data_IF_314964476411
#
_entry.id   IF_314964476411
#
_cell.length_a   1.000
_cell.length_b   1.000
_cell.length_c   1.000
_cell.angle_alpha   90.00
_cell.angle_beta   90.00
_cell.angle_gamma   90.00
#
_symmetry.space_group_name_H-M   'P 1'
#
loop_
_entity.id
_entity.type
_entity.pdbx_description
1 polymer ?
#
# COMPACT_ATOMS: atom_id res chain seq x y z
N UNK A 1 4.02 50.00 21.34
CA UNK A 1 3.46 50.24 20.15
C UNK A 1 4.37 49.11 18.98
N UNK A 2 4.19 47.62 19.12
CA UNK A 2 4.57 46.59 18.48
C UNK A 2 3.78 45.84 17.27
N UNK A 3 4.45 46.19 15.87
CA UNK A 3 4.05 45.70 15.01
C UNK A 3 3.60 44.06 14.81
N UNK A 4 2.67 43.83 14.88
CA UNK A 4 2.26 42.36 14.31
C UNK A 4 1.83 42.13 12.97
N UNK A 5 2.87 41.54 12.04
CA UNK A 5 2.94 41.38 10.80
C UNK A 5 2.23 39.84 10.58
N UNK A 6 1.18 39.62 9.69
CA UNK A 6 0.56 38.08 9.40
C UNK A 6 1.69 37.83 8.18
N UNK A 7 1.66 36.90 8.24
CA UNK A 7 2.24 36.06 7.38
C UNK A 7 1.49 35.28 6.50
N UNK A 8 0.68 35.62 5.44
CA UNK A 8 -0.03 35.52 4.76
C UNK A 8 0.63 34.34 3.83
N UNK A 9 0.71 33.00 4.53
CA UNK A 9 1.00 31.58 2.95
C UNK A 9 0.20 31.44 2.13
N UNK A 10 0.41 32.18 0.79
CA UNK A 10 -0.45 31.87 -0.24
C UNK A 10 0.03 30.19 -0.61
N UNK A 11 -0.66 29.64 -0.32
CA UNK A 11 -0.85 28.11 -0.45
C UNK A 11 -1.54 28.12 -2.05
N UNK A 12 -0.96 28.14 -2.77
CA UNK A 12 -0.56 27.70 -4.74
C UNK A 12 -1.17 26.63 -4.95
N UNK A 13 -2.30 26.05 -4.75
CA UNK A 13 -3.06 24.55 -5.02
C UNK A 13 -2.94 24.52 -6.47
N UNK A 14 -1.53 24.20 -7.28
CA UNK A 14 -1.33 23.63 -8.40
C UNK A 14 -2.63 22.83 -8.95
N UNK A 15 -3.60 22.79 -9.00
CA UNK A 15 -4.29 21.82 -9.22
C UNK A 15 -3.47 21.16 -11.15
N UNK A 16 -3.38 20.16 -11.15
CA UNK A 16 -2.74 19.49 -12.64
C UNK A 16 -4.30 19.48 -13.38
N UNK A 17 -4.55 20.98 -14.03
CA UNK A 17 -5.41 20.39 -14.90
C UNK A 17 -5.32 19.76 -16.21
N UNK A 18 -6.15 18.30 -15.90
CA UNK A 18 -6.35 17.71 -17.27
C UNK A 18 -7.48 18.48 -18.11
N UNK A 19 -5.70 18.81 -18.61
CA UNK A 19 -6.32 19.56 -20.16
C UNK A 19 -6.99 18.64 -21.20
N UNK A 20 -7.94 18.70 -21.44
CA UNK A 20 -8.74 17.98 -21.93
C UNK A 20 -8.16 17.50 -23.34
N UNK A 21 -7.57 16.25 -24.13
CA UNK A 21 -7.04 16.16 -24.94
C UNK A 21 -8.12 15.90 -26.04
N UNK A 22 -8.58 17.33 -26.40
CA UNK A 22 -9.10 17.63 -27.70
C UNK A 22 -7.87 17.61 -28.77
N UNK A 23 -6.73 16.27 -29.17
CA UNK A 23 -6.25 16.47 -30.28
C UNK A 23 -6.50 15.70 -31.38
N UNK A 24 -7.58 15.68 -32.00
CA UNK A 24 -8.24 14.88 -32.70
C UNK A 24 -9.72 15.41 -34.01
N UNK A 25 -9.17 16.21 -34.88
CA UNK A 25 -9.76 16.28 -35.88
C UNK A 25 -9.40 17.79 -36.71
N UNK A 26 -8.26 18.36 -36.94
CA UNK A 26 -8.05 19.29 -37.79
C UNK A 26 -6.35 19.50 -38.33
N UNK A 27 -6.04 18.26 -38.98
CA UNK A 27 -4.81 18.47 -39.67
C UNK A 27 -5.22 17.37 -40.91
N UNK A 28 -6.26 17.63 -41.50
CA UNK A 28 -6.50 17.42 -43.08
C UNK A 28 -6.55 17.42 -44.54
N UNK A 29 -6.27 19.05 -44.56
CA UNK A 29 -7.02 20.10 -45.68
C UNK A 29 -5.67 20.30 -46.34
N UNK A 30 -4.77 20.48 -46.17
CA UNK A 30 -3.55 21.15 -46.82
C UNK A 30 -2.10 20.26 -46.98
N UNK A 31 -2.08 19.69 -47.75
CA UNK A 31 -1.05 18.74 -48.65
C UNK A 31 -0.73 18.44 -50.15
N UNK A 32 -0.87 19.76 -50.48
CA UNK A 32 -0.18 19.72 -52.45
C UNK A 32 -0.57 18.47 -53.02
N UNK A 33 -0.75 19.52 -54.18
CA UNK A 33 -1.18 19.36 -55.84
C UNK A 33 0.37 19.21 -56.30
N UNK A 34 1.38 19.09 -55.58
CA UNK A 34 2.78 19.17 -56.29
C UNK A 34 3.37 17.48 -56.14
N UNK A 35 2.58 16.27 -56.31
CA UNK A 35 3.32 14.86 -56.83
C UNK A 35 2.70 14.11 -57.22
N UNK A 36 3.59 14.70 -58.51
CA UNK A 36 2.78 13.95 -59.71
C UNK A 36 4.30 13.30 -60.80
N UNK A 37 5.48 12.74 -60.46
CA UNK A 37 6.25 12.23 -60.96
C UNK A 37 7.15 10.74 -60.33
N UNK A 38 6.76 10.87 -58.71
CA UNK A 38 6.85 9.29 -58.19
C UNK A 38 6.14 7.90 -58.38
N UNK A 39 6.74 6.66 -58.53
CA UNK A 39 6.19 5.56 -58.61
C UNK A 39 5.40 5.85 -57.39
N UNK A 40 4.21 5.56 -57.46
CA UNK A 40 3.32 5.57 -56.16
C UNK A 40 3.85 4.22 -55.12
N UNK A 41 4.03 4.29 -54.24
CA UNK A 41 4.92 3.30 -53.22
C UNK A 41 3.17 2.36 -53.24
N UNK A 42 3.24 1.07 -53.19
CA UNK A 42 2.35 0.12 -53.01
C UNK A 42 2.36 0.50 -51.64
N UNK A 43 0.80 0.91 -50.90
CA UNK A 43 0.60 1.42 -49.96
C UNK A 43 0.95 0.45 -48.13
N UNK A 44 0.89 -0.72 -48.65
CA UNK A 44 1.24 -2.31 -48.57
C UNK A 44 2.56 -2.89 -48.32
N UNK A 45 3.17 -2.44 -49.37
CA UNK A 45 4.80 -3.12 -49.08
C UNK A 45 5.44 -2.93 -47.92
N UNK A 46 5.57 -4.48 -47.04
CA UNK A 46 6.76 -4.63 -46.24
C UNK A 46 5.20 -4.64 -44.76
N UNK A 47 4.33 -4.36 -45.01
CA UNK A 47 3.29 -4.44 -43.90
C UNK A 47 3.18 -5.78 -43.49
N UNK A 48 3.35 -6.44 -42.51
CA UNK A 48 2.85 -7.28 -41.78
C UNK A 48 1.85 -7.53 -41.18
N UNK A 49 1.03 -8.28 -39.97
CA UNK A 49 -0.02 -8.24 -39.21
C UNK A 49 0.80 -8.91 -37.75
N UNK A 50 0.78 -7.76 -36.94
CA UNK A 50 1.14 -8.58 -35.48
C UNK A 50 -0.22 -8.59 -34.55
N UNK A 51 -0.13 -9.64 -33.89
CA UNK A 51 -1.39 -9.87 -32.74
C UNK A 51 -0.86 -9.77 -31.63
N UNK A 52 -1.40 -8.98 -30.74
CA UNK A 52 -1.17 -9.27 -29.22
C UNK A 52 -2.63 -9.20 -28.31
N UNK A 53 -2.62 -10.29 -27.55
CA UNK A 53 -3.81 -10.27 -26.95
C UNK A 53 -5.32 -10.30 -27.72
N UNK A 54 -5.29 -10.95 -28.98
CA UNK A 54 -6.39 -11.53 -30.02
C UNK A 54 -6.64 -10.21 -30.60
N UNK A 55 -6.11 -9.25 -30.36
CA UNK A 55 -6.29 -8.17 -31.33
C UNK A 55 -5.25 -8.49 -32.30
N UNK A 56 -5.12 -7.60 -33.84
CA UNK A 56 -4.34 -7.74 -34.77
C UNK A 56 -4.11 -6.26 -34.61
N UNK A 57 -3.10 -5.70 -35.33
CA UNK A 57 -2.44 -4.26 -35.95
C UNK A 57 -1.15 -4.14 -36.87
N UNK A 58 -1.00 -3.48 -37.80
CA UNK A 58 -0.74 -3.70 -38.58
C UNK A 58 0.93 -2.99 -38.37
N UNK A 59 2.29 -3.68 -38.59
CA UNK A 59 3.81 -3.20 -38.65
C UNK A 59 4.05 -3.19 -39.90
N UNK A 60 4.85 -2.17 -40.02
CA UNK A 60 5.87 -2.04 -41.18
C UNK A 60 7.00 -2.40 -40.80
N UNK A 61 7.78 -2.88 -41.49
CA UNK A 61 9.39 -3.07 -41.26
C UNK A 61 9.76 -3.10 -42.52
N UNK A 62 10.80 -2.00 -43.25
CA UNK A 62 11.20 -2.12 -44.64
C UNK A 62 12.73 -2.81 -44.71
N UNK A 63 13.10 -3.41 -45.16
CA UNK A 63 14.52 -3.86 -45.49
C UNK A 63 15.78 -3.43 -45.78
N UNK A 64 16.82 -3.03 -45.51
CA UNK A 64 17.62 -1.51 -45.16
C UNK A 64 18.16 -1.52 -46.95
N UNK A 65 18.10 -3.01 -47.47
CA UNK A 65 18.26 -3.02 -49.35
C UNK A 65 17.09 -2.37 -50.00
N UNK A 66 16.05 -2.45 -49.43
CA UNK A 66 14.69 -1.82 -49.93
C UNK A 66 14.52 -0.34 -49.40
N UNK A 67 15.35 0.07 -48.97
CA UNK A 67 14.98 1.77 -48.44
C UNK A 67 15.51 2.34 -49.24
N UNK A 68 14.52 3.49 -49.32
CA UNK A 68 15.55 4.53 -50.86
C UNK A 68 16.35 5.08 -50.00
N UNK A 69 17.51 5.68 -50.75
CA UNK A 69 18.57 6.46 -50.03
C UNK A 69 18.48 7.56 -49.91
N UNK A 70 17.39 8.43 -50.77
CA UNK A 70 17.25 9.79 -49.27
C UNK A 70 15.72 9.41 -48.63
N UNK A 71 16.09 10.09 -47.05
CA UNK A 71 15.30 8.90 -45.97
C UNK A 71 15.49 8.29 -45.37
N UNK A 72 16.92 7.68 -45.77
CA UNK A 72 17.13 5.92 -45.13
C UNK A 72 17.04 6.16 -43.65
N UNK A 73 17.89 7.25 -43.31
CA UNK A 73 18.17 6.97 -41.73
C UNK A 73 17.06 7.32 -40.90
N UNK A 74 16.17 8.40 -41.47
CA UNK A 74 14.71 8.50 -41.10
C UNK A 74 13.81 7.33 -40.88
N UNK A 75 13.46 6.40 -41.88
CA UNK A 75 12.58 5.58 -41.81
C UNK A 75 12.83 4.70 -40.88
N UNK A 76 14.65 4.18 -41.10
CA UNK A 76 15.48 3.16 -40.18
C UNK A 76 15.15 3.60 -38.32
N UNK A 77 15.55 4.96 -38.39
CA UNK A 77 15.08 5.46 -36.55
C UNK A 77 13.82 5.44 -36.48
N UNK A 78 12.63 5.67 -37.63
CA UNK A 78 10.88 5.55 -36.49
C UNK A 78 10.92 3.80 -36.70
N UNK A 79 11.19 3.20 -37.76
CA UNK A 79 11.18 1.87 -37.94
C UNK A 79 12.11 0.83 -36.38
N UNK A 80 13.17 1.81 -35.75
CA UNK A 80 13.65 1.33 -34.75
C UNK A 80 12.83 1.51 -33.35
N UNK A 81 12.70 3.01 -33.16
CA UNK A 81 11.54 2.96 -32.50
C UNK A 81 10.36 2.63 -32.50
N UNK A 82 9.77 1.71 -33.47
CA UNK A 82 9.00 1.24 -33.41
C UNK A 82 8.95 -0.41 -32.68
N UNK A 83 10.17 -0.88 -33.26
CA UNK A 83 10.23 -2.12 -32.77
C UNK A 83 10.61 -1.99 -31.73
N UNK A 84 11.25 -1.27 -30.79
CA UNK A 84 11.60 -1.16 -29.31
C UNK A 84 10.07 -1.12 -28.39
N UNK A 85 9.48 -0.50 -28.96
CA UNK A 85 7.92 -0.70 -28.36
C UNK A 85 7.17 -2.22 -28.66
N UNK A 86 7.11 -1.91 -29.35
CA UNK A 86 6.89 -3.96 -29.71
C UNK A 86 7.56 -4.62 -28.68
N UNK A 87 8.69 -4.75 -27.81
CA UNK A 87 9.44 -5.53 -27.57
C UNK A 87 9.04 -4.78 -26.27
N UNK A 88 8.99 -3.70 -25.43
CA UNK A 88 8.26 -3.40 -24.75
C UNK A 88 7.40 -4.31 -24.18
N UNK A 89 5.89 -3.65 -25.56
CA UNK A 89 4.91 -4.33 -25.10
C UNK A 89 4.61 -5.85 -24.81
N UNK A 90 5.46 -6.77 -25.09
CA UNK A 90 5.69 -8.14 -25.17
C UNK A 90 5.96 -8.56 -23.80
N UNK A 91 7.13 -7.50 -23.60
CA UNK A 91 8.20 -7.93 -22.12
C UNK A 91 7.10 -8.06 -21.08
N UNK A 92 6.55 -7.07 -20.45
CA UNK A 92 5.73 -7.13 -19.36
C UNK A 92 3.73 -6.08 -19.77
N UNK A 93 3.33 -6.80 -19.22
CA UNK A 93 1.40 -6.35 -18.98
C UNK A 93 1.66 -5.20 -18.50
N UNK A 94 2.69 -4.98 -17.18
CA UNK A 94 2.42 -3.66 -16.43
C UNK A 94 3.59 -2.53 -16.97
N UNK A 95 4.59 -2.81 -17.48
CA UNK A 95 5.55 -2.08 -17.66
C UNK A 95 4.76 -0.74 -18.70
N UNK A 96 5.35 0.65 -18.72
CA UNK A 96 5.16 1.31 -20.20
C UNK A 96 5.64 1.12 -21.22
N UNK A 97 4.59 1.19 -22.07
CA UNK A 97 5.06 1.43 -23.55
C UNK A 97 5.60 2.26 -23.96
N UNK A 98 5.26 3.66 -23.67
CA UNK A 98 5.23 4.67 -24.14
C UNK A 98 5.71 5.91 -22.30
N UNK A 99 7.07 6.27 -22.91
CA UNK A 99 7.51 7.10 -22.10
C UNK A 99 7.33 8.36 -23.12
N UNK A 100 7.14 9.82 -22.35
CA UNK A 100 6.75 10.95 -23.08
C UNK A 100 8.27 11.50 -23.98
N UNK A 101 9.13 10.96 -23.07
CA UNK A 101 10.67 11.38 -24.26
C UNK A 101 10.53 9.92 -25.67
N UNK A 102 10.40 8.69 -25.58
CA UNK A 102 9.85 8.25 -26.94
C UNK A 102 8.90 9.15 -27.47
N UNK A 103 7.92 9.55 -27.41
CA UNK A 103 6.83 10.22 -27.83
C UNK A 103 7.17 11.21 -28.75
N UNK A 104 7.99 12.17 -28.32
CA UNK A 104 8.95 13.13 -28.89
C UNK A 104 9.80 12.64 -29.83
N UNK A 105 10.58 12.18 -29.40
CA UNK A 105 11.18 11.11 -30.37
C UNK A 105 11.00 10.76 -31.75
N UNK A 106 9.34 10.04 -31.51
CA UNK A 106 8.44 9.25 -32.34
C UNK A 106 8.22 10.70 -33.31
N UNK A 107 7.53 11.70 -32.64
CA UNK A 107 6.85 12.75 -33.50
C UNK A 107 8.22 13.60 -34.14
N UNK A 108 9.06 14.21 -33.70
CA UNK A 108 10.28 14.18 -34.27
C UNK A 108 11.08 13.55 -35.51
N UNK A 109 11.16 12.15 -35.45
CA UNK A 109 11.18 10.99 -36.35
C UNK A 109 10.16 11.37 -37.99
N UNK A 110 8.48 11.08 -37.37
CA UNK A 110 8.05 11.63 -38.06
C UNK A 110 7.92 12.60 -39.10
N UNK A 111 7.88 13.84 -38.20
CA UNK A 111 7.86 15.29 -39.02
C UNK A 111 9.01 15.02 -39.95
N UNK A 112 10.49 14.71 -39.30
CA UNK A 112 11.79 14.78 -40.23
C UNK A 112 11.13 13.55 -41.86
N UNK A 113 10.85 12.66 -41.34
CA UNK A 113 10.33 11.72 -42.43
C UNK A 113 9.13 12.27 -43.23
N UNK A 114 8.24 13.05 -43.07
CA UNK A 114 7.31 13.71 -43.96
C UNK A 114 7.52 14.61 -44.81
N UNK A 115 8.80 15.70 -44.33
CA UNK A 115 9.14 16.94 -45.11
C UNK A 115 10.28 15.81 -45.75
N UNK A 116 11.11 15.04 -45.92
CA UNK A 116 11.90 14.67 -46.67
C UNK A 116 11.36 13.63 -47.60
N UNK A 117 10.56 13.18 -47.62
CA UNK A 117 9.40 12.30 -48.33
C UNK A 117 8.38 12.07 -48.39
N UNK A 118 7.71 13.27 -48.55
CA UNK A 118 6.16 13.12 -48.46
C UNK A 118 4.99 12.28 -49.00
N UNK A 119 5.99 11.26 -50.04
CA UNK A 119 5.00 10.32 -51.43
C UNK A 119 5.57 8.76 -50.10
N UNK A 120 6.17 9.02 -49.55
CA UNK A 120 6.21 8.01 -48.12
C UNK A 120 5.10 7.41 -47.38
N UNK A 121 4.29 6.16 -47.52
CA UNK A 121 3.05 5.37 -47.05
C UNK A 121 3.61 5.58 -45.64
N UNK A 122 2.67 6.46 -44.61
CA UNK A 122 3.09 6.25 -43.39
C UNK A 122 2.05 6.04 -42.20
N UNK A 123 0.74 5.65 -42.86
CA UNK A 123 -0.67 4.79 -42.59
C UNK A 123 0.05 3.95 -41.47
N UNK A 124 0.93 2.87 -42.10
CA UNK A 124 0.98 1.57 -41.40
C UNK A 124 1.71 2.34 -39.49
N UNK A 125 2.45 3.01 -39.91
CA UNK A 125 3.46 3.70 -38.84
C UNK A 125 2.29 4.56 -37.57
N UNK A 126 1.36 4.86 -38.28
CA UNK A 126 0.43 5.77 -37.40
C UNK A 126 -0.57 4.91 -36.93
N UNK A 127 -1.18 3.71 -37.70
CA UNK A 127 -2.04 2.99 -37.11
C UNK A 127 -1.35 1.71 -35.84
N UNK A 128 0.21 1.44 -36.53
CA UNK A 128 0.85 0.96 -35.08
C UNK A 128 1.01 2.17 -33.82
N UNK A 129 1.21 2.88 -33.95
CA UNK A 129 1.28 4.46 -33.13
C UNK A 129 -0.11 3.97 -32.47
N UNK A 130 -1.23 4.30 -32.61
CA UNK A 130 -2.90 4.26 -32.26
C UNK A 130 -2.79 3.36 -31.11
N UNK A 131 -2.09 2.20 -31.97
CA UNK A 131 -2.19 0.79 -31.05
C UNK A 131 -1.69 1.03 -29.98
N UNK A 132 -0.10 1.12 -29.91
CA UNK A 132 0.68 1.23 -28.55
C UNK A 132 0.13 2.48 -27.63
N UNK A 133 -0.78 3.71 -27.73
CA UNK A 133 -1.11 4.39 -27.13
C UNK A 133 -2.66 4.01 -26.67
N UNK A 134 -3.35 3.30 -27.33
CA UNK A 134 -4.18 2.58 -26.61
C UNK A 134 -3.97 1.57 -25.49
N UNK A 135 -2.93 0.70 -25.92
CA UNK A 135 -2.11 -0.27 -24.31
C UNK A 135 -1.96 0.54 -23.84
N UNK A 136 -1.09 1.37 -23.75
CA UNK A 136 -0.42 2.42 -22.82
C UNK A 136 -1.78 2.63 -21.78
N UNK A 137 -2.37 3.60 -22.27
CA UNK A 137 -4.17 3.78 -21.62
C UNK A 137 -4.41 3.16 -21.14
N UNK A 138 -4.83 1.59 -21.41
CA UNK A 138 -5.06 0.67 -20.90
C UNK A 138 -4.62 0.27 -19.46
N UNK A 139 -3.31 -0.11 -19.52
CA UNK A 139 -2.17 -0.29 -18.66
C UNK A 139 -1.85 1.15 -17.86
N UNK A 140 -1.89 2.20 -17.88
CA UNK A 140 -2.41 3.41 -16.79
C UNK A 140 -3.54 3.46 -16.02
N UNK A 141 -4.44 3.28 -16.77
CA UNK A 141 -5.55 3.58 -16.04
C UNK A 141 -5.74 1.89 -14.63
N UNK A 142 -5.21 0.67 -15.67
CA UNK A 142 -5.05 -0.44 -14.49
C UNK A 142 -4.02 0.15 -13.29
N UNK A 143 -2.92 0.43 -13.77
CA UNK A 143 -1.77 1.13 -12.43
C UNK A 143 -2.90 1.74 -11.48
N UNK A 144 -3.19 3.21 -12.04
CA UNK A 144 -4.01 3.72 -11.37
C UNK A 144 -5.56 3.59 -10.50
N UNK A 145 -5.77 2.57 -11.00
CA UNK A 145 -7.03 1.79 -10.48
C UNK A 145 -6.26 0.68 -9.10
N UNK A 146 -5.46 0.37 -9.15
CA UNK A 146 -4.50 -0.49 -7.94
C UNK A 146 -3.50 0.13 -6.93
N UNK A 147 -3.49 1.35 -7.79
CA UNK A 147 -2.72 2.47 -6.66
C UNK A 147 -3.82 2.87 -6.00
N UNK A 148 -5.13 3.29 -5.96
CA UNK A 148 -6.42 3.79 -5.71
C UNK A 148 -6.78 2.88 -4.52
N UNK A 149 -7.03 1.53 -5.05
CA UNK A 149 -7.08 0.46 -3.86
C UNK A 149 -6.22 0.45 -2.69
N UNK A 150 -5.09 0.73 -2.97
CA UNK A 150 -4.15 0.33 -1.86
C UNK A 150 -4.06 1.95 -1.51
N UNK A 151 -4.29 2.76 -1.64
CA UNK A 151 -4.40 4.34 -0.80
C UNK A 151 -5.54 4.30 0.07
N UNK A 152 -6.83 3.60 -0.54
CA UNK A 152 -7.86 3.08 0.26
C UNK A 152 -7.94 2.73 1.50
N UNK A 153 -7.33 1.05 1.16
CA UNK A 153 -6.64 0.06 2.67
C UNK A 153 -5.60 0.88 3.10
N UNK A 154 -4.78 1.78 2.71
CA UNK A 154 -3.92 2.44 3.75
C UNK A 154 -5.17 3.22 4.76
N UNK A 155 -6.01 4.23 4.22
CA UNK A 155 -6.57 4.88 4.43
C UNK A 155 -7.73 4.66 6.06
N UNK A 156 -8.10 3.22 5.84
CA UNK A 156 -9.07 2.29 6.22
C UNK A 156 -7.84 1.77 7.32
N UNK A 157 -6.84 1.12 7.11
CA UNK A 157 -6.04 1.11 8.08
C UNK A 157 -5.44 2.16 9.45
N UNK A 158 -5.54 3.48 9.14
CA UNK A 158 -5.37 4.59 9.85
C UNK A 158 -6.08 4.66 10.40
N UNK A 159 -7.43 4.36 10.05
CA UNK A 159 -8.88 5.26 10.80
C UNK A 159 -9.04 3.88 11.87
N UNK A 160 -8.97 2.66 11.59
CA UNK A 160 -8.80 1.71 12.50
C UNK A 160 -7.34 1.98 13.98
N UNK A 161 -6.61 2.49 13.24
CA UNK A 161 -5.08 2.95 14.13
C UNK A 161 -5.84 3.54 14.91
N UNK A 162 -6.40 4.70 14.64
CA UNK A 162 -6.93 6.21 15.33
C UNK A 162 -7.88 5.43 16.54
N UNK A 163 -8.84 5.08 15.96
CA UNK A 163 -10.16 4.57 16.97
C UNK A 163 -9.54 3.51 18.05
N UNK A 164 -9.07 2.49 17.43
CA UNK A 164 -8.00 1.75 18.70
C UNK A 164 -7.29 2.87 19.65
N UNK A 165 -6.18 3.48 19.43
CA UNK A 165 -5.30 4.85 20.12
C UNK A 165 -6.59 5.33 20.96
N UNK A 166 -7.59 5.92 20.47
CA UNK A 166 -8.81 6.29 21.00
C UNK A 166 -9.34 5.83 21.96
N UNK A 167 -9.77 4.49 21.88
CA UNK A 167 -10.04 3.29 22.88
C UNK A 167 -9.20 3.12 23.79
N UNK A 168 -7.86 3.10 23.87
CA UNK A 168 -6.99 3.16 24.59
C UNK A 168 -6.70 4.22 25.59
N UNK A 169 -6.91 5.38 25.27
CA UNK A 169 -7.20 6.50 25.64
C UNK A 169 -8.04 6.65 26.93
N UNK A 170 -9.31 6.53 26.14
CA UNK A 170 -10.83 6.27 27.06
C UNK A 170 -10.10 5.57 28.31
N UNK A 171 -9.79 4.18 28.00
CA UNK A 171 -9.96 3.32 28.94
C UNK A 171 -9.09 3.70 29.93
N UNK A 172 -7.41 4.15 29.87
CA UNK A 172 -6.71 4.92 30.19
C UNK A 172 -7.15 6.43 31.53
N UNK A 173 -8.27 7.13 30.52
CA UNK A 173 -8.56 7.84 32.05
C UNK A 173 -9.71 7.27 32.48
N UNK A 174 -11.03 5.97 32.02
CA UNK A 174 -11.57 5.76 33.46
C UNK A 174 -10.46 4.64 34.09
N UNK A 175 -9.33 4.48 33.92
CA UNK A 175 -8.33 4.01 35.03
C UNK A 175 -7.96 5.17 36.21
N UNK A 176 -7.59 6.07 35.47
CA UNK A 176 -7.49 7.12 36.07
C UNK A 176 -8.45 7.75 36.95
N UNK A 177 -9.33 7.76 36.57
CA UNK A 177 -10.75 8.22 37.55
C UNK A 177 -10.92 7.00 38.52
N UNK A 178 -11.12 5.41 38.29
CA UNK A 178 -11.42 4.88 39.02
C UNK A 178 -9.95 4.44 40.44
N UNK A 179 -8.92 4.86 39.98
CA UNK A 179 -7.92 5.07 41.00
C UNK A 179 -7.91 6.17 42.05
N UNK A 180 -8.60 7.05 41.03
CA UNK A 180 -8.99 8.79 41.76
C UNK A 180 -9.68 8.17 42.82
N UNK A 181 -10.92 7.89 42.33
CA UNK A 181 -12.24 7.69 43.37
C UNK A 181 -11.71 6.65 44.81
N UNK A 182 -11.07 5.34 44.16
CA UNK A 182 -10.30 4.99 45.51
C UNK A 182 -9.65 5.60 46.50
N UNK A 183 -8.40 6.33 46.03
CA UNK A 183 -7.82 7.21 46.66
C UNK A 183 -8.63 7.96 47.39
N UNK A 184 -9.44 8.47 46.85
CA UNK A 184 -10.63 9.36 47.87
C UNK A 184 -11.19 9.00 48.84
N UNK A 185 -11.90 7.64 48.86
CA UNK A 185 -12.45 7.12 49.81
C UNK A 185 -11.41 6.41 51.02
N UNK A 186 -10.34 5.91 50.10
CA UNK A 186 -9.27 5.75 51.06
C UNK A 186 -8.73 7.32 52.20
N UNK A 187 -8.58 8.32 51.86
CA UNK A 187 -8.63 9.85 52.20
C UNK A 187 -9.72 9.47 53.71
N UNK A 188 -10.76 9.65 53.11
CA UNK A 188 -12.14 9.83 53.57
C UNK A 188 -11.89 8.65 55.36
N UNK A 189 -12.29 7.61 54.58
CA UNK A 189 -11.74 6.40 55.88
C UNK A 189 -10.42 6.78 56.84
N UNK A 190 -9.85 7.19 56.70
CA UNK A 190 -8.69 7.61 57.35
C UNK A 190 -9.17 8.86 58.08
N UNK A 191 -9.60 9.75 57.68
CA UNK A 191 -10.01 10.87 58.25
C UNK A 191 -11.27 10.43 58.79
N UNK A 192 -12.12 9.79 58.89
CA UNK A 192 -13.13 9.08 59.84
C UNK A 192 -12.62 8.59 60.73
N UNK A 193 -11.36 7.69 60.74
CA UNK A 193 -10.54 7.19 62.05
C UNK A 193 -10.01 7.96 62.65
N UNK A 194 -9.29 8.97 62.55
CA UNK A 194 -8.34 10.07 63.64
C UNK A 194 -9.78 10.45 63.93
N UNK A 195 -10.99 11.33 63.43
CA UNK A 195 -12.09 12.00 64.36
C UNK A 195 -12.33 10.87 65.34
N UNK A 196 -12.74 9.62 65.19
CA UNK A 196 -12.97 8.59 66.06
C UNK A 196 -12.30 8.47 66.82
N UNK A 197 -10.34 8.16 66.92
CA UNK A 197 -9.71 8.43 67.63
C UNK A 197 -9.64 9.62 68.91
N UNK A 198 -9.84 11.13 68.23
CA UNK A 198 -10.29 12.13 68.97
C UNK A 198 -11.50 11.99 69.72
N UNK A 199 -12.17 11.89 69.28
CA UNK A 199 -13.77 11.55 70.18
C UNK A 199 -13.78 10.61 71.47
N UNK A 200 -12.29 9.52 70.93
CA UNK A 200 -12.68 8.19 72.20
C UNK A 200 -11.29 8.89 73.28
N UNK A 201 -10.51 9.96 72.74
CA UNK A 201 -9.55 10.69 73.76
C UNK A 201 -10.03 11.35 74.43
N UNK A 202 -11.11 12.87 73.79
CA UNK A 202 -12.46 13.55 74.57
C UNK A 202 -12.92 12.64 75.85
N UNK A 203 -13.49 12.01 75.04
CA UNK A 203 -14.24 10.89 76.17
C UNK A 203 -13.78 10.44 77.65
N UNK A 204 -12.57 9.84 76.68
CA UNK A 204 -11.29 9.12 78.16
C UNK A 204 -10.99 10.57 79.01
N UNK A 205 -10.95 11.83 78.51
CA UNK A 205 -10.52 12.86 79.12
C UNK A 205 -11.45 13.36 80.46
N UNK A 206 -12.91 13.57 79.58
CA UNK A 206 -13.79 13.43 80.54
C UNK A 206 -14.52 13.14 81.56
N UNK A 207 -13.37 11.48 81.79
CA UNK A 207 -14.29 10.43 82.88
C UNK A 207 -13.01 10.73 84.02
N UNK A 208 -13.22 11.97 85.07
CA UNK A 208 -12.27 11.96 86.31
C UNK A 208 -12.54 10.53 86.98
N UNK A 209 -11.90 9.80 87.01
CA UNK A 209 -11.56 8.65 88.21
C UNK A 209 -9.94 8.50 88.78
N UNK A 210 -10.48 8.42 89.67
CA UNK A 210 -8.76 8.41 90.48
C UNK A 210 -8.50 7.14 90.38
N UNK A 211 -7.59 6.27 90.16
CA UNK A 211 -6.61 5.51 90.64
C UNK A 211 -5.10 5.46 90.25
N UNK A 212 -4.04 5.98 91.23
CA UNK A 212 -2.71 5.63 91.14
C UNK A 212 -2.20 4.39 91.01
N UNK A 213 -2.31 3.43 90.22
CA UNK A 213 -2.28 2.19 90.36
C UNK A 213 -0.98 2.03 89.14
N UNK A 214 0.56 1.81 89.65
CA UNK A 214 1.81 1.22 89.04
C UNK A 214 1.52 0.36 88.06
N UNK A 215 1.49 0.96 86.83
CA UNK A 215 1.44 -0.20 85.69
C UNK A 215 2.75 -0.65 85.42
N UNK A 216 3.61 -1.32 85.44
CA UNK A 216 4.93 -2.21 84.97
C UNK A 216 5.22 -1.96 83.10
N UNK A 217 6.16 -0.78 82.86
CA UNK A 217 6.42 -0.46 81.58
C UNK A 217 7.06 -2.54 81.30
N UNK A 218 6.26 -3.24 80.79
CA UNK A 218 6.72 -3.86 79.80
C UNK A 218 7.36 -3.33 78.20
N UNK A 219 8.86 -3.33 78.46
CA UNK A 219 9.61 -2.94 77.11
C UNK A 219 8.68 -3.65 75.85
N UNK A 220 8.01 -3.51 74.85
CA UNK A 220 7.97 -4.40 73.89
C UNK A 220 8.56 -3.83 72.48
N UNK A 221 9.38 -4.45 72.03
CA UNK A 221 11.12 -4.97 71.32
C UNK A 221 10.05 -4.30 70.14
N UNK A 222 10.99 -3.42 69.55
CA UNK A 222 10.49 -2.68 67.94
C UNK A 222 10.62 -3.87 67.10
N UNK A 223 9.51 -4.03 66.56
CA UNK A 223 9.02 -4.73 65.11
C UNK A 223 9.85 -4.02 64.08
N UNK A 224 10.79 -4.38 63.09
CA UNK A 224 11.36 -4.17 62.51
C UNK A 224 10.79 -4.07 61.32
N UNK A 225 10.80 -3.32 60.36
CA UNK A 225 9.81 -2.64 58.85
C UNK A 225 10.02 -4.00 58.35
N UNK A 226 9.33 -5.08 57.71
CA UNK A 226 9.81 -6.18 57.33
C UNK A 226 9.12 -5.56 55.82
N UNK A 227 10.26 -4.85 54.82
CA UNK A 227 10.73 -4.48 53.67
C UNK A 227 10.05 -5.88 52.73
N UNK A 228 8.73 -5.54 52.22
CA UNK A 228 8.05 -6.19 50.98
C UNK A 228 8.61 -5.69 49.81
N UNK A 229 9.93 -6.38 48.74
CA UNK A 229 10.26 -5.50 47.88
C UNK A 229 8.93 -5.99 47.02
N UNK A 230 8.35 -5.40 46.22
CA UNK A 230 7.41 -5.99 45.14
C UNK A 230 8.48 -6.88 44.10
N UNK A 231 8.08 -7.75 43.76
CA UNK A 231 8.67 -9.17 43.05
C UNK A 231 8.08 -8.60 42.06
N UNK A 232 8.65 -7.04 40.95
CA UNK A 232 8.01 -7.57 39.39
C UNK A 232 8.20 -8.66 38.76
N UNK A 233 6.86 -9.69 38.68
CA UNK A 233 7.09 -10.66 38.18
C UNK A 233 7.03 -10.28 36.49
N UNK A 234 8.34 -10.08 35.81
CA UNK A 234 8.07 -10.56 34.46
C UNK A 234 7.11 -11.04 34.28
N UNK A 235 5.87 -10.78 33.74
CA UNK A 235 4.93 -11.51 32.72
C UNK A 235 5.44 -11.97 31.31
N UNK A 236 6.15 -12.68 31.16
CA UNK A 236 6.24 -13.22 30.04
C UNK A 236 4.90 -13.53 29.51
N UNK A 237 3.69 -13.16 28.39
CA UNK A 237 3.27 -13.40 27.83
C UNK A 237 3.62 -14.40 27.05
N UNK A 238 3.09 -15.77 27.85
CA UNK A 238 3.53 -17.23 27.15
C UNK A 238 1.71 -16.89 26.56
N UNK A 239 1.90 -16.45 24.97
CA UNK A 239 0.45 -16.36 24.19
C UNK A 239 0.28 -18.33 23.99
N UNK A 240 -0.78 -19.09 24.56
CA UNK A 240 -0.91 -19.77 24.50
C UNK A 240 -1.20 -20.15 22.99
N UNK A 241 -0.26 -20.72 22.43
CA UNK A 241 -0.64 -21.06 21.12
C UNK A 241 -1.75 -22.47 21.26
N UNK A 242 -2.71 -22.00 20.51
CA UNK A 242 -3.66 -23.54 20.24
C UNK A 242 -3.39 -24.66 20.36
N UNK A 243 -3.23 -25.52 21.84
CA UNK A 243 -3.01 -26.74 21.93
C UNK A 243 -3.81 -27.72 20.72
N UNK A 244 -3.66 -27.21 19.25
CA UNK A 244 -4.60 -27.98 18.34
C UNK A 244 -3.70 -28.62 17.76
N UNK A 245 -4.06 -29.41 17.16
CA UNK A 245 -3.03 -30.31 15.55
C UNK A 245 -2.33 -29.39 14.62
N UNK A 246 -1.60 -29.39 14.18
CA UNK A 246 -0.82 -28.41 13.63
C UNK A 246 -0.40 -29.04 11.76
N UNK A 247 -1.49 -28.09 10.97
CA UNK A 247 -1.76 -28.67 9.67
C UNK A 247 -0.32 -27.44 8.94
N UNK A 248 -0.63 -27.73 7.64
CA UNK A 248 0.17 -26.84 6.46
C UNK A 248 -0.02 -26.77 5.31
N UNK A 249 -0.08 -25.43 4.81
CA UNK A 249 -0.30 -25.35 3.39
C UNK A 249 0.58 -24.45 3.14
N UNK A 250 0.63 -24.36 1.73
CA UNK A 250 1.31 -23.86 0.68
C UNK A 250 1.62 -21.82 0.74
N UNK A 251 2.37 -20.81 1.38
CA UNK A 251 2.07 -19.67 1.22
C UNK A 251 2.02 -18.87 -0.08
N UNK A 252 1.89 -19.80 -0.81
CA UNK A 252 1.71 -19.02 -2.68
C UNK A 252 0.77 -17.97 -2.58
N UNK A 253 -0.80 -18.00 -1.55
CA UNK A 253 -1.30 -17.11 -1.95
C UNK A 253 -2.72 -17.18 -2.08
N UNK A 254 -2.70 -18.28 -2.90
CA UNK A 254 -3.88 -18.91 -3.83
C UNK A 254 -4.03 -20.24 -3.30
N UNK A 255 -3.80 -20.58 -2.25
CA UNK A 255 -3.86 -21.93 -1.87
C UNK A 255 -5.31 -22.13 -1.20
N UNK A 256 -5.92 -23.51 -1.42
CA UNK A 256 -7.39 -23.16 -1.17
C UNK A 256 -6.98 -24.92 -0.35
N UNK A 257 -6.05 -25.54 -0.08
CA UNK A 257 -6.22 -26.58 0.50
C UNK A 257 -4.80 -26.81 1.59
N UNK A 258 -5.21 -27.43 3.18
CA UNK A 258 -4.50 -27.52 3.84
C UNK A 258 -3.87 -29.22 3.75
N UNK A 259 -3.16 -29.23 4.81
CA UNK A 259 -2.52 -30.57 4.75
C UNK A 259 -2.12 -31.47 6.15
N UNK A 260 -2.15 -32.51 6.83
CA UNK A 260 -1.74 -33.15 7.60
C UNK A 260 -0.12 -32.98 8.22
N UNK A 261 0.55 -33.16 7.02
CA UNK A 261 2.02 -32.86 7.06
C UNK A 261 2.83 -32.43 6.21
N UNK A 262 4.02 -31.78 6.76
CA UNK A 262 4.97 -30.31 5.62
C UNK A 262 5.31 -31.23 4.37
N UNK A 263 5.56 -33.00 4.37
CA UNK A 263 6.03 -33.76 3.21
C UNK A 263 4.95 -34.31 2.52
N UNK A 264 3.38 -33.91 2.54
CA UNK A 264 2.47 -34.33 1.88
C UNK A 264 2.65 -34.40 0.02
N UNK A 265 2.68 -35.15 -0.34
CA UNK A 265 2.41 -34.99 -2.04
C UNK A 265 2.04 -33.75 -2.62
N UNK A 266 1.21 -33.50 -2.15
CA UNK A 266 0.50 -32.06 -3.13
C UNK A 266 1.72 -31.08 -2.30
N UNK A 267 2.05 -31.07 -1.44
CA UNK A 267 3.09 -29.48 -0.62
C UNK A 267 4.12 -29.94 -1.61
N UNK A 268 5.00 -30.98 -2.15
CA UNK A 268 5.98 -31.40 -3.13
C UNK A 268 6.19 -30.55 -4.10
N UNK A 269 5.09 -29.84 -5.02
CA UNK A 269 4.90 -28.80 -6.34
C UNK A 269 4.70 -27.02 -5.66
N UNK A 270 5.03 -26.91 -4.10
CA UNK A 270 4.57 -25.73 -3.49
C UNK A 270 5.62 -25.29 -4.46
N UNK A 271 5.85 -23.38 -4.74
CA UNK A 271 7.07 -22.59 -5.16
C UNK A 271 7.10 -22.09 -4.39
N UNK A 272 6.44 -22.06 -2.82
CA UNK A 272 6.25 -20.75 -2.03
C UNK A 272 6.97 -21.41 -0.38
N UNK A 273 6.91 -20.81 0.50
CA UNK A 273 7.21 -21.32 2.19
C UNK A 273 5.95 -22.30 2.36
N UNK A 274 6.25 -23.55 2.94
CA UNK A 274 5.35 -24.42 3.69
C UNK A 274 5.71 -23.99 5.08
N UNK A 275 3.94 -23.20 5.42
CA UNK A 275 4.06 -22.84 6.49
C UNK A 275 3.05 -23.83 7.68
N UNK A 276 3.34 -23.72 8.86
CA UNK A 276 2.34 -24.10 9.76
C UNK A 276 0.93 -23.51 10.52
N UNK A 277 -0.29 -23.86 10.61
CA UNK A 277 -1.62 -23.42 10.68
C UNK A 277 -2.18 -24.36 12.18
N UNK A 278 -3.22 -24.05 12.71
CA UNK A 278 -3.70 -24.46 13.49
C UNK A 278 -4.67 -25.18 12.88
N UNK A 279 -5.26 -26.34 12.82
CA UNK A 279 -6.46 -27.28 12.15
C UNK A 279 -7.87 -26.63 12.21
N UNK A 280 -7.95 -25.89 13.36
CA UNK A 280 -9.15 -24.80 13.42
C UNK A 280 -9.41 -23.86 12.40
N UNK A 281 -7.99 -22.98 12.23
CA UNK A 281 -8.00 -21.85 11.31
C UNK A 281 -7.88 -22.11 10.07
N UNK A 282 -7.05 -23.04 9.34
CA UNK A 282 -7.20 -23.92 7.90
C UNK A 282 -9.09 -24.41 7.67
N UNK A 283 -9.89 -25.14 8.78
CA UNK A 283 -11.12 -25.20 8.24
C UNK A 283 -11.90 -24.56 8.21
N UNK A 284 -11.56 -22.95 8.43
CA UNK A 284 -12.41 -22.02 8.40
C UNK A 284 -12.30 -21.37 6.89
N UNK A 285 -11.36 -21.50 6.37
CA UNK A 285 -11.00 -21.07 5.21
C UNK A 285 -10.16 -21.56 4.07
N UNK A 286 -9.81 -23.55 4.35
CA UNK A 286 -9.19 -24.41 3.23
C UNK A 286 -9.80 -25.27 3.32
N UNK A 287 -10.10 -26.31 2.22
CA UNK A 287 -10.45 -27.55 2.05
C UNK A 287 -8.97 -28.73 2.41
N UNK A 288 -9.53 -29.75 3.17
CA UNK A 288 -8.78 -30.85 3.56
C UNK A 288 -8.42 -31.18 2.15
N UNK A 289 -6.87 -31.62 2.04
CA UNK A 289 -6.16 -32.08 1.03
C UNK A 289 -6.57 -33.96 1.31
N UNK A 290 -7.43 -34.46 0.26
CA UNK A 290 -7.79 -35.71 -0.36
C UNK A 290 -6.85 -37.16 -0.20
N UNK A 291 -5.30 -36.61 -0.38
CA UNK A 291 -4.27 -37.54 0.04
C UNK A 291 -4.12 -37.73 1.59
N UNK A 292 -4.06 -36.67 2.71
CA UNK A 292 -3.96 -36.71 3.46
C UNK A 292 -4.89 -37.15 4.37
N UNK A 293 -5.84 -37.04 4.12
CA UNK A 293 -7.82 -36.58 5.17
C UNK A 293 -8.43 -37.43 3.71
#
# INVERSE_FOLDING_TARGET
MKKLLPLLILLTLTFPSFAQYEYLAVTGALAGVNALKGHPQKPDEYVTQATYQGRTFPQKRSPLYKLPSKGRDQISALEQLLASRYVALQADAASPILSTEQEAAFTAAFSQLTTTRPNWSVAAYTDELAFYRTEENRRSYARAKLASEQAYQRQQRERTRRDSVERLALRRAALIDSTRRAVLAQVRAVADSVAQVQADAVAAAATPEATTASRAYTAVAPHAPVAHKPAVKKVVVKVKRSTGPTVYYCASGNTVKYHASSGCRGLARCGASIEPISLREAQASMEPCKWCY
#
